data_IF_466694600398
#
_entry.id   IF_466694600398
#
_cell.length_a   1.000
_cell.length_b   1.000
_cell.length_c   1.000
_cell.angle_alpha   90.00
_cell.angle_beta   90.00
_cell.angle_gamma   90.00
#
_symmetry.space_group_name_H-M   'P 1'
#
loop_
_entity.id
_entity.type
_entity.pdbx_description
1 polymer ?
#
# COMPACT_ATOMS: atom_id res chain seq x y z
N UNK A 1 -22.53 5.80 5.80
CA UNK A 1 -21.44 4.88 5.34
C UNK A 1 -20.05 4.97 6.84
N UNK A 2 -20.18 3.67 7.04
CA UNK A 2 -19.13 3.74 8.48
C UNK A 2 -17.72 3.61 8.21
N UNK A 3 -17.00 4.35 8.73
CA UNK A 3 -15.12 3.88 8.29
C UNK A 3 -14.84 2.69 9.02
N UNK A 4 -15.55 1.90 9.61
CA UNK A 4 -15.09 0.31 9.87
C UNK A 4 -15.46 -0.20 8.62
N UNK A 5 -16.38 -0.30 7.71
CA UNK A 5 -16.88 -0.60 7.05
C UNK A 5 -15.40 -0.73 5.53
N UNK A 6 -15.37 0.82 5.24
CA UNK A 6 -14.18 0.98 4.26
C UNK A 6 -12.66 0.43 4.70
N UNK A 7 -12.09 0.48 6.12
CA UNK A 7 -11.37 -0.65 6.48
C UNK A 7 -11.05 -2.18 5.76
N UNK A 8 -12.58 -2.71 5.96
CA UNK A 8 -12.89 -3.74 5.89
C UNK A 8 -12.80 -4.20 4.27
N UNK A 9 -13.45 -3.46 3.93
CA UNK A 9 -13.36 -3.32 1.74
C UNK A 9 -12.06 -3.57 1.41
N UNK A 10 -11.48 -2.57 1.73
CA UNK A 10 -9.84 -2.60 1.48
C UNK A 10 -8.67 -3.99 1.45
N UNK A 11 -9.05 -3.64 3.36
CA UNK A 11 -8.29 -5.15 3.98
C UNK A 11 -8.93 -6.43 3.40
N UNK A 12 -10.19 -6.61 3.13
CA UNK A 12 -10.55 -7.95 2.21
C UNK A 12 -10.15 -8.17 1.26
N UNK A 13 -9.77 -7.14 0.20
CA UNK A 13 -9.26 -6.96 -0.99
C UNK A 13 -7.50 -7.86 -1.32
N UNK A 14 -6.77 -8.18 0.12
CA UNK A 14 -5.66 -8.54 -0.49
C UNK A 14 -5.53 -10.04 0.13
N UNK A 15 -6.39 -10.74 -0.41
CA UNK A 15 -6.09 -12.30 -0.29
C UNK A 15 -6.33 -12.91 -1.93
N UNK A 16 -5.24 -12.92 -2.68
CA UNK A 16 -5.09 -13.43 -3.89
C UNK A 16 -5.84 -15.01 -3.64
N UNK A 17 -6.98 -15.11 -3.88
CA UNK A 17 -7.22 -16.81 -4.25
C UNK A 17 -6.09 -17.49 -5.67
N UNK A 18 -5.37 -17.87 -4.76
CA UNK A 18 -4.32 -18.78 -5.91
C UNK A 18 -5.80 -19.87 -6.54
N UNK A 19 -6.28 -19.58 -7.54
CA UNK A 19 -7.15 -20.41 -8.53
C UNK A 19 -6.24 -21.12 -9.47
N UNK A 20 -5.23 -22.10 -9.04
CA UNK A 20 -4.61 -22.77 -9.82
C UNK A 20 -5.70 -23.29 -10.94
N UNK A 21 -4.73 -23.42 -12.03
CA UNK A 21 -5.61 -24.79 -13.00
C UNK A 21 -6.94 -24.34 -14.03
N UNK A 22 -6.57 -23.79 -15.05
CA UNK A 22 -6.78 -24.57 -16.22
C UNK A 22 -6.39 -23.80 -17.23
N UNK A 23 -6.12 -24.50 -18.63
CA UNK A 23 -5.56 -24.16 -19.98
C UNK A 23 -4.35 -23.88 -20.21
N UNK A 24 -3.05 -24.50 -20.77
CA UNK A 24 -2.37 -24.24 -21.70
C UNK A 24 -3.22 -23.98 -23.29
N UNK A 25 -2.47 -22.34 -23.69
CA UNK A 25 -2.58 -22.29 -24.44
C UNK A 25 -0.74 -21.96 -24.96
N UNK A 26 -0.17 -21.55 -26.42
CA UNK A 26 0.36 -22.05 -26.53
C UNK A 26 1.51 -20.63 -27.34
N UNK A 27 2.90 -20.57 -27.22
CA UNK A 27 3.34 -19.52 -28.33
C UNK A 27 3.69 -18.17 -28.23
N UNK A 28 4.64 -17.82 -27.43
CA UNK A 28 5.55 -16.67 -28.04
C UNK A 28 4.71 -15.02 -28.16
N UNK A 29 4.57 -14.77 -26.91
CA UNK A 29 5.49 -13.31 -26.63
C UNK A 29 6.17 -13.62 -24.83
N UNK A 30 6.74 -13.30 -24.17
CA UNK A 30 7.27 -12.88 -23.17
C UNK A 30 6.79 -11.16 -23.10
N UNK A 31 5.20 -11.30 -22.77
CA UNK A 31 4.60 -10.52 -22.44
C UNK A 31 5.09 -10.44 -20.38
N UNK A 32 5.84 -9.77 -20.62
CA UNK A 32 6.62 -9.83 -18.83
C UNK A 32 5.50 -8.68 -18.50
N UNK A 33 4.36 -9.65 -17.46
CA UNK A 33 3.09 -8.56 -16.75
C UNK A 33 3.89 -7.23 -15.97
N UNK A 34 4.71 -6.21 -16.40
CA UNK A 34 5.00 -4.94 -15.91
C UNK A 34 3.79 -4.20 -15.50
N UNK A 35 2.67 -4.90 -14.37
CA UNK A 35 2.06 -4.44 -13.44
C UNK A 35 0.90 -3.42 -14.12
N UNK A 36 -0.26 -3.54 -13.72
CA UNK A 36 -1.25 -3.16 -14.59
C UNK A 36 -1.08 -1.53 -14.31
N UNK A 37 -1.98 -0.69 -14.74
CA UNK A 37 -1.97 0.77 -14.27
C UNK A 37 -2.64 0.88 -13.14
N UNK A 38 -3.74 -0.31 -13.35
CA UNK A 38 -4.44 -0.09 -12.02
C UNK A 38 -4.41 -0.38 -10.69
N UNK A 39 -3.28 -1.34 -10.95
CA UNK A 39 -2.53 -1.50 -9.69
C UNK A 39 -1.25 -0.75 -9.19
N UNK A 40 -0.80 -0.14 -10.04
CA UNK A 40 0.32 1.23 -9.85
C UNK A 40 -0.44 2.26 -8.87
N UNK A 41 -1.72 2.51 -9.24
CA UNK A 41 -2.99 3.51 -8.35
C UNK A 41 -3.02 2.91 -7.32
N UNK A 42 -3.14 1.77 -6.85
CA UNK A 42 -3.72 0.81 -6.01
C UNK A 42 -2.49 1.24 -4.72
N UNK A 43 -1.46 0.95 -5.95
CA UNK A 43 -0.18 0.84 -4.42
C UNK A 43 0.14 2.76 -4.02
N UNK A 44 -0.17 3.78 -5.08
CA UNK A 44 0.06 5.15 -4.15
C UNK A 44 -1.07 5.32 -3.63
N UNK A 45 -2.63 5.39 -3.70
CA UNK A 45 -3.59 5.49 -3.11
C UNK A 45 -3.32 5.23 -1.24
N UNK A 46 -2.81 3.54 -1.65
CA UNK A 46 -2.17 2.62 -0.39
C UNK A 46 -1.29 3.77 0.50
N UNK A 47 -0.07 4.08 0.14
CA UNK A 47 1.29 4.86 0.29
C UNK A 47 0.37 6.49 0.70
N UNK A 48 -0.47 7.04 0.43
CA UNK A 48 -1.18 8.30 0.58
C UNK A 48 -1.69 7.65 1.46
N UNK A 49 -2.72 6.43 2.21
CA UNK A 49 -3.12 6.59 3.03
C UNK A 49 -2.32 6.47 4.60
N UNK A 50 -1.02 5.74 4.24
CA UNK A 50 -0.54 5.05 4.99
C UNK A 50 0.29 6.13 5.62
N UNK A 51 0.54 7.12 4.56
CA UNK A 51 1.12 8.42 5.02
C UNK A 51 0.32 9.29 5.62
N UNK A 52 -1.00 9.50 5.31
CA UNK A 52 -1.75 10.48 5.96
C UNK A 52 -1.91 9.93 7.77
N UNK A 53 -2.14 8.71 8.08
CA UNK A 53 -2.44 7.81 9.02
C UNK A 53 -0.95 8.04 9.96
N UNK A 54 -0.04 7.86 9.47
CA UNK A 54 1.37 7.72 10.18
C UNK A 54 1.45 9.26 10.54
N UNK A 55 1.22 10.24 9.97
CA UNK A 55 1.07 11.86 10.27
C UNK A 55 0.04 11.97 11.21
N UNK A 56 -1.18 11.46 11.48
CA UNK A 56 -1.94 11.67 12.38
C UNK A 56 -1.12 11.48 14.02
N UNK A 57 -0.56 10.15 13.69
CA UNK A 57 -0.08 9.84 15.03
C UNK A 57 0.97 10.14 15.25
N UNK A 58 1.76 10.56 14.45
CA UNK A 58 3.13 11.52 14.59
C UNK A 58 2.49 13.31 15.73
N UNK A 59 1.56 13.64 14.80
CA UNK A 59 1.05 14.88 15.19
C UNK A 59 0.05 14.64 16.88
N UNK A 60 -0.18 13.27 17.29
CA UNK A 60 -1.03 13.05 18.23
C UNK A 60 0.23 12.81 18.96
N UNK A 61 1.40 11.95 18.67
CA UNK A 61 2.67 12.14 20.39
C UNK A 61 2.85 13.28 20.34
N UNK A 62 3.21 14.49 18.97
CA UNK A 62 3.66 15.62 19.64
C UNK A 62 2.93 16.54 20.52
N UNK A 63 1.73 16.12 20.34
CA UNK A 63 0.29 16.80 21.59
C UNK A 63 1.02 16.34 22.82
N UNK A 64 0.74 15.43 22.70
CA UNK A 64 0.89 14.19 24.06
C UNK A 64 2.09 14.50 24.70
N UNK A 65 3.39 14.84 24.31
CA UNK A 65 4.66 15.38 25.03
C UNK A 65 5.24 13.16 24.72
N UNK A 66 4.56 12.35 24.23
CA UNK A 66 5.47 11.01 24.28
C UNK A 66 7.08 10.67 23.88
N UNK A 67 7.39 9.86 25.26
CA UNK A 67 8.64 9.67 24.96
C UNK A 67 9.23 9.41 23.53
N UNK A 68 10.25 10.13 23.08
CA UNK A 68 10.77 10.29 22.09
C UNK A 68 11.55 8.84 20.54
N UNK A 69 11.33 8.00 22.00
CA UNK A 69 11.63 6.77 20.93
C UNK A 69 10.72 6.03 20.31
N UNK A 70 9.07 6.52 20.45
CA UNK A 70 7.45 5.76 19.99
C UNK A 70 7.76 6.73 18.37
N UNK A 71 8.56 7.56 18.24
CA UNK A 71 8.45 8.43 16.66
C UNK A 71 9.36 7.03 15.88
N UNK A 72 10.69 6.50 16.60
CA UNK A 72 11.27 5.38 15.53
C UNK A 72 10.15 4.21 15.47
N UNK A 73 9.29 4.02 16.08
CA UNK A 73 8.27 2.89 15.62
C UNK A 73 7.59 3.36 14.41
N UNK A 74 7.43 4.64 13.85
CA UNK A 74 6.88 5.20 12.96
C UNK A 74 7.63 5.35 11.44
N UNK A 75 9.02 5.24 12.07
CA UNK A 75 10.12 5.18 10.29
C UNK A 75 9.39 4.16 9.81
N UNK A 76 9.24 2.95 9.82
CA UNK A 76 9.40 1.92 8.51
C UNK A 76 7.62 2.04 8.36
N UNK A 77 6.88 3.22 8.96
CA UNK A 77 5.38 3.38 8.25
C UNK A 77 5.97 4.42 7.25
N UNK A 78 6.39 5.52 7.52
CA UNK A 78 6.90 6.62 6.87
C UNK A 78 7.67 5.78 5.46
N UNK A 79 8.52 4.66 5.88
CA UNK A 79 9.30 4.14 4.67
C UNK A 79 8.29 3.52 3.38
N UNK A 80 7.55 2.91 4.14
CA UNK A 80 6.71 2.33 3.28
C UNK A 80 5.82 2.99 2.46
N UNK A 81 5.13 4.16 3.45
CA UNK A 81 4.48 4.73 2.27
C UNK A 81 5.42 5.87 1.12
N UNK A 82 6.18 6.25 1.44
CA UNK A 82 7.41 6.58 0.45
C UNK A 82 7.69 5.68 -0.40
N UNK A 83 8.05 4.73 -0.11
CA UNK A 83 8.38 3.64 -1.03
C UNK A 83 7.25 3.62 -2.28
N UNK A 84 6.05 3.49 -1.64
CA UNK A 84 4.74 3.66 -2.46
C UNK A 84 4.30 4.59 -3.64
N UNK A 85 4.86 5.86 -2.49
CA UNK A 85 4.90 6.68 -3.74
C UNK A 85 6.04 7.31 -5.00
N UNK A 86 7.38 6.48 -4.58
CA UNK A 86 8.50 6.61 -5.50
C UNK A 86 8.12 5.34 -6.27
N UNK A 87 7.42 4.33 -6.22
CA UNK A 87 7.22 3.48 -6.76
C UNK A 87 5.82 3.62 -8.14
N UNK A 88 5.07 4.78 -7.30
CA UNK A 88 4.07 5.45 -8.59
C UNK A 88 4.80 6.81 -9.54
N UNK A 89 5.91 7.24 -9.09
CA UNK A 89 6.67 8.41 -9.36
C UNK A 89 7.79 7.54 -10.63
N UNK A 90 8.49 6.25 -10.45
CA UNK A 90 9.20 5.55 -10.90
C UNK A 90 8.10 5.13 -11.80
N UNK A 91 8.15 5.85 -13.31
CA UNK A 91 7.40 5.37 -14.37
C UNK A 91 8.41 4.72 -15.65
N UNK A 92 8.57 3.63 -16.37
CA UNK A 92 9.32 3.39 -17.10
C UNK A 92 10.85 3.07 -16.99
#
# INVERSE_FOLDING_TARGET
MNFQQAIRLFFNSQIPSQQSERAEDSNDQACTANISPIERRRRLVFGILTMAVAGSVLGWQMISQAHPLWRLLLLPLFAAAAAGYFQWRDKT
#
